data_IF_304970095863
#
_entry.id   IF_304970095863
#
_cell.length_a   1.000
_cell.length_b   1.000
_cell.length_c   1.000
_cell.angle_alpha   90.00
_cell.angle_beta   90.00
_cell.angle_gamma   90.00
#
_symmetry.space_group_name_H-M   'P 1'
#
loop_
_entity.id
_entity.type
_entity.pdbx_description
1 polymer ?
#
# COMPACT_ATOMS: atom_id res chain seq x y z
N UNK A 1 18.04 -41.09 -22.95
CA UNK A 1 19.00 -39.73 -23.61
C UNK A 1 19.31 -39.03 -22.28
N UNK A 2 18.28 -38.87 -21.34
CA UNK A 2 18.20 -37.84 -19.81
C UNK A 2 19.17 -38.58 -18.91
N UNK A 3 18.92 -39.91 -18.99
CA UNK A 3 20.28 -40.52 -17.98
C UNK A 3 21.90 -40.47 -18.45
N UNK A 4 21.40 -40.58 -19.55
CA UNK A 4 23.32 -40.43 -20.03
C UNK A 4 24.14 -38.81 -20.16
N UNK A 5 23.09 -38.04 -19.89
CA UNK A 5 23.52 -36.30 -20.12
C UNK A 5 23.88 -36.25 -18.63
N UNK A 6 22.72 -36.63 -17.76
CA UNK A 6 23.20 -36.72 -16.02
C UNK A 6 23.98 -37.31 -15.64
N UNK A 7 24.01 -38.06 -15.95
CA UNK A 7 25.87 -39.21 -15.51
C UNK A 7 26.68 -38.40 -15.97
N UNK A 8 27.14 -37.96 -17.26
CA UNK A 8 28.39 -36.90 -18.00
C UNK A 8 28.52 -35.45 -17.03
N UNK A 9 27.24 -34.76 -16.84
CA UNK A 9 26.68 -33.76 -15.93
C UNK A 9 27.31 -33.84 -14.38
N UNK A 10 27.10 -35.03 -13.39
CA UNK A 10 27.40 -35.53 -12.44
C UNK A 10 29.02 -35.81 -12.36
N UNK A 11 29.77 -36.08 -13.51
CA UNK A 11 31.14 -37.03 -13.46
C UNK A 11 32.32 -35.37 -13.49
N UNK A 12 31.48 -34.76 -14.49
CA UNK A 12 32.04 -33.18 -14.63
C UNK A 12 32.42 -32.49 -13.27
N UNK A 13 31.04 -32.54 -12.73
CA UNK A 13 30.95 -31.60 -11.58
C UNK A 13 31.65 -32.42 -10.44
N UNK A 14 31.43 -33.91 -10.04
CA UNK A 14 32.36 -34.71 -9.19
C UNK A 14 33.42 -34.40 -9.11
N UNK A 15 33.94 -34.61 -10.29
CA UNK A 15 35.55 -34.63 -10.23
C UNK A 15 36.27 -33.37 -10.03
N UNK A 16 35.56 -32.41 -9.96
CA UNK A 16 35.96 -30.96 -9.78
C UNK A 16 36.01 -30.71 -8.27
N UNK A 17 34.58 -30.81 -7.61
CA UNK A 17 34.49 -30.51 -6.37
C UNK A 17 35.38 -31.64 -5.48
N UNK A 18 36.16 -32.61 -5.98
CA UNK A 18 37.43 -33.18 -5.51
C UNK A 18 38.44 -32.00 -5.58
N UNK A 19 38.32 -31.32 -6.75
CA UNK A 19 39.72 -31.08 -6.68
C UNK A 19 39.84 -29.46 -5.79
N UNK A 20 38.52 -28.92 -5.53
CA UNK A 20 38.19 -27.67 -5.24
C UNK A 20 38.09 -28.25 -3.63
N UNK A 21 38.01 -29.11 -2.96
CA UNK A 21 38.33 -29.65 -1.93
C UNK A 21 39.49 -29.80 -1.15
N UNK A 22 40.81 -30.48 -2.46
CA UNK A 22 41.99 -30.82 -2.28
C UNK A 22 42.40 -28.87 -2.38
N UNK A 23 42.44 -28.38 -2.73
CA UNK A 23 42.22 -26.67 -3.00
C UNK A 23 42.69 -26.36 -1.78
N UNK A 24 40.98 -26.21 -1.18
CA UNK A 24 40.83 -26.20 0.47
C UNK A 24 41.53 -26.63 1.46
N UNK A 25 41.95 -27.78 1.33
CA UNK A 25 42.57 -27.92 2.38
C UNK A 25 44.32 -27.90 2.63
N UNK A 26 44.80 -27.45 1.41
CA UNK A 26 45.98 -26.96 1.60
C UNK A 26 46.91 -25.45 2.10
N UNK A 27 45.17 -24.87 2.20
CA UNK A 27 45.29 -23.56 2.52
C UNK A 27 45.15 -23.54 4.47
N UNK A 28 46.34 -23.14 5.43
CA UNK A 28 46.42 -23.31 6.47
C UNK A 28 45.78 -22.14 6.97
N UNK A 29 44.32 -22.24 8.17
CA UNK A 29 43.40 -21.71 8.82
C UNK A 29 44.38 -21.39 9.95
N UNK A 30 44.54 -19.63 8.99
CA UNK A 30 45.35 -18.59 10.12
C UNK A 30 45.13 -17.29 9.65
N UNK A 31 44.28 -16.43 10.45
CA UNK A 31 44.33 -15.08 10.32
C UNK A 31 44.15 -13.99 8.60
N UNK A 32 42.71 -13.93 8.63
CA UNK A 32 42.75 -12.44 8.17
C UNK A 32 43.31 -11.45 8.75
N UNK A 33 44.14 -10.96 8.08
CA UNK A 33 44.83 -9.39 8.10
C UNK A 33 46.31 -8.68 7.42
N UNK A 34 46.30 -8.41 6.65
CA UNK A 34 46.99 -7.96 5.33
C UNK A 34 47.63 -9.09 4.38
N UNK A 35 46.45 -9.13 3.04
CA UNK A 35 47.68 -9.24 2.05
C UNK A 35 47.22 -8.98 0.76
N UNK A 36 48.23 -8.10 0.16
CA UNK A 36 47.82 -7.77 -0.89
C UNK A 36 47.16 -8.81 -2.05
N UNK A 37 45.57 -7.83 -2.58
CA UNK A 37 45.69 -8.80 -4.06
C UNK A 37 46.20 -8.68 -5.36
N UNK A 38 47.42 -9.10 -5.03
CA UNK A 38 47.97 -9.04 -6.81
C UNK A 38 48.96 -10.38 -7.26
N UNK A 39 48.18 -11.41 -7.12
CA UNK A 39 49.03 -12.75 -7.49
C UNK A 39 48.37 -14.26 -7.61
N UNK A 40 47.28 -14.17 -7.16
CA UNK A 40 46.30 -15.44 -7.50
C UNK A 40 46.34 -14.91 -9.13
N UNK A 41 47.08 -15.72 -9.93
CA UNK A 41 47.07 -15.60 -11.72
C UNK A 41 46.44 -15.45 -12.47
N UNK A 42 46.75 -14.26 -13.36
CA UNK A 42 46.05 -14.35 -14.21
C UNK A 42 45.21 -15.05 -15.40
N UNK A 43 46.54 -15.81 -15.50
CA UNK A 43 46.48 -16.96 -16.62
C UNK A 43 45.24 -18.45 -15.69
N UNK A 44 45.06 -18.50 -14.46
CA UNK A 44 44.30 -19.66 -14.29
C UNK A 44 42.22 -19.24 -14.70
N UNK A 45 42.24 -17.69 -14.12
CA UNK A 45 40.93 -17.72 -14.54
C UNK A 45 41.08 -17.51 -16.70
N UNK A 46 41.98 -16.95 -16.85
CA UNK A 46 41.98 -17.24 -18.12
C UNK A 46 41.43 -18.41 -18.62
N UNK A 47 42.45 -19.37 -18.42
CA UNK A 47 42.58 -20.77 -18.56
C UNK A 47 40.91 -21.35 -18.13
N UNK A 48 39.97 -21.03 -17.04
CA UNK A 48 39.33 -21.23 -17.07
C UNK A 48 38.03 -20.78 -17.86
N UNK A 49 38.16 -19.45 -17.98
CA UNK A 49 37.03 -18.61 -19.28
C UNK A 49 37.39 -19.43 -20.37
N UNK A 50 38.74 -19.78 -21.17
CA UNK A 50 38.37 -20.23 -22.28
C UNK A 50 38.40 -21.96 -22.03
N UNK A 51 38.19 -22.74 -20.81
CA UNK A 51 38.02 -23.68 -20.77
C UNK A 51 36.01 -23.63 -21.07
N UNK A 52 35.90 -22.82 -19.83
CA UNK A 52 34.21 -22.71 -19.81
C UNK A 52 33.37 -22.16 -21.42
N UNK A 53 33.98 -21.95 -22.07
CA UNK A 53 33.90 -21.53 -23.34
C UNK A 53 34.06 -22.36 -24.24
N UNK A 54 35.12 -23.39 -24.32
CA UNK A 54 35.24 -24.85 -24.81
C UNK A 54 34.37 -25.65 -24.81
N UNK A 55 33.92 -25.69 -23.03
CA UNK A 55 32.51 -26.58 -22.63
C UNK A 55 31.55 -26.40 -22.78
N UNK A 56 31.21 -25.28 -22.95
CA UNK A 56 29.90 -24.69 -24.08
C UNK A 56 30.24 -24.65 -25.37
N UNK A 57 30.30 -26.14 -25.66
CA UNK A 57 30.44 -25.48 -27.82
C UNK A 57 28.49 -25.20 -27.89
N UNK A 58 28.30 -24.82 -28.96
CA UNK A 58 27.29 -24.69 -28.71
C UNK A 58 26.16 -25.81 -28.68
N UNK A 59 26.88 -26.92 -29.31
CA UNK A 59 25.66 -28.39 -28.75
C UNK A 59 25.18 -28.44 -27.53
N UNK A 60 26.34 -28.33 -26.12
CA UNK A 60 26.05 -28.86 -24.97
C UNK A 60 25.05 -27.26 -24.24
N UNK A 61 24.94 -26.58 -25.27
CA UNK A 61 24.08 -24.76 -24.87
C UNK A 61 22.87 -25.30 -25.41
N UNK A 62 22.61 -25.94 -27.14
CA UNK A 62 21.23 -26.91 -27.42
C UNK A 62 21.12 -27.85 -26.75
N UNK A 63 21.76 -28.22 -25.82
CA UNK A 63 21.57 -29.40 -24.90
C UNK A 63 20.89 -28.94 -23.44
N UNK A 64 21.42 -27.86 -22.99
CA UNK A 64 20.45 -27.17 -22.06
C UNK A 64 19.41 -26.25 -22.24
N UNK A 65 19.19 -25.93 -23.47
CA UNK A 65 17.88 -25.17 -23.87
C UNK A 65 16.67 -26.33 -24.28
N UNK A 66 17.28 -27.63 -24.77
CA UNK A 66 16.28 -28.80 -24.46
C UNK A 66 15.87 -29.20 -23.02
N UNK A 67 17.22 -29.12 -22.07
CA UNK A 67 16.42 -29.54 -20.73
C UNK A 67 15.61 -28.44 -20.26
N UNK A 68 15.57 -26.84 -20.14
CA UNK A 68 14.83 -25.84 -19.86
C UNK A 68 13.66 -25.50 -21.07
N UNK A 69 13.53 -25.54 -21.85
CA UNK A 69 12.72 -25.86 -23.02
C UNK A 69 11.92 -26.34 -23.47
N UNK A 70 11.91 -28.15 -23.10
CA UNK A 70 11.19 -28.90 -23.12
C UNK A 70 10.29 -30.08 -22.03
N UNK A 71 11.12 -29.59 -20.97
CA UNK A 71 10.71 -30.08 -19.98
C UNK A 71 9.62 -29.26 -18.40
N UNK A 72 8.17 -29.75 -18.81
CA UNK A 72 7.38 -29.54 -17.57
C UNK A 72 7.90 -29.96 -16.64
N UNK A 73 8.73 -29.95 -16.45
CA UNK A 73 10.03 -30.91 -14.57
C UNK A 73 10.38 -29.57 -14.07
N UNK A 74 9.88 -29.26 -13.08
CA UNK A 74 10.54 -28.29 -12.06
C UNK A 74 11.75 -29.22 -11.88
N UNK A 75 13.02 -27.49 -11.58
CA UNK A 75 14.26 -27.39 -11.23
C UNK A 75 14.79 -28.25 -10.49
N UNK A 76 15.27 -29.70 -10.23
CA UNK A 76 15.45 -30.48 -9.58
C UNK A 76 16.27 -30.08 -8.54
N UNK A 77 16.19 -30.01 -6.98
CA UNK A 77 17.06 -29.64 -5.93
C UNK A 77 17.97 -29.70 -6.12
N UNK A 78 18.52 -31.32 -6.29
CA UNK A 78 20.34 -31.66 -6.15
C UNK A 78 20.93 -30.81 -7.52
N UNK A 79 20.61 -30.27 -8.33
CA UNK A 79 21.12 -29.76 -9.23
C UNK A 79 21.29 -27.88 -9.04
N UNK A 80 20.27 -27.65 -8.54
CA UNK A 80 19.96 -25.68 -7.90
C UNK A 80 21.32 -26.24 -6.60
N UNK A 81 21.32 -27.05 -5.49
CA UNK A 81 22.74 -27.31 -4.51
C UNK A 81 23.45 -26.68 -5.59
N UNK A 82 23.89 -27.97 -6.37
CA UNK A 82 25.11 -27.76 -7.20
C UNK A 82 25.72 -26.58 -7.75
N UNK A 83 24.91 -26.11 -8.61
CA UNK A 83 24.46 -24.03 -9.14
C UNK A 83 24.68 -23.56 -8.21
N UNK A 84 24.35 -23.77 -7.23
CA UNK A 84 24.71 -21.88 -5.86
C UNK A 84 26.02 -22.37 -5.67
N UNK A 85 26.60 -23.23 -4.96
CA UNK A 85 27.64 -24.02 -4.71
C UNK A 85 28.60 -23.64 -5.80
N UNK A 86 28.80 -23.20 -6.77
CA UNK A 86 29.31 -22.87 -7.69
C UNK A 86 30.20 -21.86 -8.06
N UNK A 87 29.30 -20.64 -7.40
CA UNK A 87 29.01 -19.44 -8.53
C UNK A 87 28.42 -19.26 -9.52
N UNK A 88 27.77 -20.13 -10.19
CA UNK A 88 27.37 -20.24 -11.34
C UNK A 88 26.04 -19.28 -11.83
N UNK A 89 25.38 -18.67 -10.85
CA UNK A 89 24.95 -17.86 -10.83
C UNK A 89 25.58 -15.76 -11.51
N UNK A 90 26.77 -15.96 -10.58
CA UNK A 90 27.81 -14.71 -11.07
C UNK A 90 28.42 -15.08 -12.68
N UNK A 91 28.78 -16.09 -12.74
CA UNK A 91 29.08 -17.03 -14.16
C UNK A 91 27.55 -16.30 -15.24
N UNK A 92 26.96 -17.08 -15.03
CA UNK A 92 25.94 -16.53 -16.50
C UNK A 92 25.52 -15.12 -16.47
N UNK A 93 25.68 -13.92 -15.38
CA UNK A 93 25.73 -12.67 -15.04
C UNK A 93 26.43 -11.82 -16.02
N UNK A 94 27.93 -12.25 -15.74
CA UNK A 94 29.11 -11.85 -16.21
C UNK A 94 29.33 -12.48 -17.87
N UNK A 95 28.88 -13.72 -18.05
CA UNK A 95 28.21 -14.61 -19.50
C UNK A 95 26.95 -13.80 -20.46
N UNK A 96 26.00 -13.23 -19.73
CA UNK A 96 25.30 -12.11 -20.53
C UNK A 96 25.77 -10.65 -20.80
N UNK A 97 26.67 -10.08 -20.03
CA UNK A 97 27.07 -9.02 -20.41
C UNK A 97 28.20 -9.23 -21.53
N UNK A 98 29.26 -10.19 -21.18
CA UNK A 98 30.21 -10.23 -22.53
C UNK A 98 29.88 -11.07 -23.61
N UNK A 99 28.92 -11.37 -24.08
CA UNK A 99 28.37 -11.96 -24.85
C UNK A 99 27.27 -11.47 -25.54
N UNK A 100 27.58 -10.79 -27.02
CA UNK A 100 26.70 -10.16 -27.71
C UNK A 100 25.49 -11.13 -28.62
N UNK A 101 25.65 -13.01 -28.27
CA UNK A 101 24.56 -13.63 -28.84
C UNK A 101 23.27 -13.44 -28.15
N UNK A 102 22.16 -13.21 -28.88
CA UNK A 102 20.89 -13.25 -28.70
C UNK A 102 20.33 -14.22 -27.65
N UNK A 103 20.50 -15.05 -28.38
CA UNK A 103 19.92 -16.52 -27.92
C UNK A 103 20.63 -16.99 -26.54
N UNK A 104 21.99 -16.31 -26.60
CA UNK A 104 22.70 -16.86 -24.96
C UNK A 104 22.15 -15.80 -23.71
N UNK A 105 21.61 -14.65 -24.50
CA UNK A 105 20.94 -13.91 -23.15
C UNK A 105 19.79 -14.60 -22.87
N UNK A 106 18.96 -15.04 -23.70
CA UNK A 106 17.98 -15.72 -23.61
C UNK A 106 17.56 -16.64 -22.69
N UNK A 107 19.03 -17.85 -23.32
CA UNK A 107 18.91 -19.31 -22.41
C UNK A 107 19.26 -18.57 -20.78
N UNK A 108 20.37 -17.99 -20.98
CA UNK A 108 21.04 -17.39 -19.21
C UNK A 108 19.59 -16.95 -18.90
N UNK A 109 18.68 -15.82 -19.10
CA UNK A 109 17.56 -15.38 -18.83
C UNK A 109 16.29 -16.72 -18.14
N UNK A 110 16.59 -17.54 -18.93
CA UNK A 110 15.28 -18.49 -18.99
C UNK A 110 16.26 -19.42 -17.51
N UNK A 111 16.93 -19.71 -17.57
CA UNK A 111 17.80 -20.40 -16.44
C UNK A 111 17.55 -19.81 -14.91
N UNK A 112 17.96 -18.08 -15.10
CA UNK A 112 17.85 -17.51 -13.53
C UNK A 112 16.16 -17.30 -13.41
N UNK A 113 15.46 -17.21 -14.53
CA UNK A 113 13.92 -16.87 -14.11
C UNK A 113 13.65 -18.69 -13.90
N UNK A 114 13.66 -19.54 -13.87
CA UNK A 114 13.75 -20.71 -13.24
C UNK A 114 14.27 -21.27 -12.21
N UNK A 115 15.03 -20.90 -12.00
CA UNK A 115 16.04 -20.48 -10.63
C UNK A 115 15.03 -20.14 -9.52
N UNK A 116 14.43 -18.98 -10.02
CA UNK A 116 14.17 -17.69 -9.39
C UNK A 116 12.73 -18.33 -8.81
N UNK A 117 11.44 -18.97 -9.60
CA UNK A 117 10.56 -19.49 -9.65
C UNK A 117 10.80 -20.96 -8.90
N UNK A 118 11.73 -21.92 -8.89
CA UNK A 118 12.25 -22.89 -8.42
C UNK A 118 12.11 -22.57 -6.79
N UNK A 119 13.01 -21.79 -6.79
CA UNK A 119 13.56 -21.54 -5.25
C UNK A 119 13.51 -20.04 -5.21
N UNK A 120 11.88 -19.94 -4.44
CA UNK A 120 12.23 -18.03 -4.27
C UNK A 120 12.94 -17.55 -2.84
N UNK A 121 13.96 -18.41 -1.96
CA UNK A 121 14.86 -18.40 -1.45
C UNK A 121 16.23 -18.30 -1.98
N UNK A 122 16.10 -18.03 -3.33
CA UNK A 122 17.27 -17.46 -4.04
C UNK A 122 17.74 -15.79 -3.73
N UNK A 123 19.14 -15.25 -3.59
CA UNK A 123 19.10 -14.51 -3.05
C UNK A 123 20.31 -13.45 -4.47
N UNK A 124 20.42 -12.79 -5.35
CA UNK A 124 21.85 -12.63 -5.85
C UNK A 124 22.83 -12.35 -5.16
N UNK A 125 23.98 -12.91 -5.35
CA UNK A 125 25.37 -12.57 -4.70
C UNK A 125 25.82 -11.21 -4.69
N UNK A 126 26.24 -10.22 -3.81
CA UNK A 126 26.67 -9.25 -3.46
C UNK A 126 27.45 -8.59 -4.52
N UNK A 127 28.42 -8.92 -5.28
CA UNK A 127 29.01 -8.65 -6.10
C UNK A 127 28.47 -7.62 -7.34
N UNK A 128 27.09 -8.30 -7.86
CA UNK A 128 26.09 -7.39 -8.66
C UNK A 128 25.56 -6.64 -8.34
N UNK A 129 25.09 -6.72 -7.36
CA UNK A 129 24.38 -4.82 -6.05
C UNK A 129 25.39 -4.60 -5.85
N UNK A 130 26.57 -4.61 -5.33
CA UNK A 130 28.45 -3.98 -5.38
C UNK A 130 28.31 -3.15 -6.49
N UNK A 131 27.89 -3.33 -7.59
CA UNK A 131 28.83 -3.04 -8.84
C UNK A 131 27.45 -1.98 -9.84
N UNK A 132 27.35 -0.51 -9.63
CA UNK A 132 25.61 -0.09 -10.08
C UNK A 132 25.93 0.23 -11.33
N UNK A 133 27.49 -0.27 -12.53
CA UNK A 133 27.09 -0.01 -13.81
C UNK A 133 25.99 -1.52 -14.43
N UNK A 134 26.57 -2.39 -13.41
CA UNK A 134 25.78 -3.53 -14.28
C UNK A 134 24.52 -3.70 -13.79
N UNK A 135 24.29 -3.17 -12.56
CA UNK A 135 22.82 -3.20 -12.27
C UNK A 135 21.97 -2.36 -13.16
N UNK A 136 22.71 -1.49 -13.74
CA UNK A 136 21.69 -0.30 -14.05
C UNK A 136 22.20 -0.90 -15.74
N UNK A 137 22.86 -1.37 -16.47
CA UNK A 137 22.78 -2.42 -17.81
C UNK A 137 21.92 -3.28 -17.98
N UNK A 138 21.58 -3.68 -16.61
CA UNK A 138 20.41 -4.65 -16.70
C UNK A 138 18.90 -3.91 -16.81
N UNK A 139 18.97 -3.02 -15.87
CA UNK A 139 17.71 -2.09 -16.04
C UNK A 139 17.43 -1.21 -17.22
N UNK A 140 18.16 -1.08 -17.94
CA UNK A 140 17.84 -0.61 -19.21
C UNK A 140 18.13 -1.39 -20.43
N UNK A 141 18.17 -2.73 -20.36
CA UNK A 141 18.23 -3.76 -21.44
C UNK A 141 17.00 -3.48 -22.05
N UNK A 142 17.50 -3.45 -23.78
CA UNK A 142 15.88 -3.35 -24.21
C UNK A 142 14.75 -4.44 -24.37
N UNK A 143 14.00 -4.21 -24.71
CA UNK A 143 12.74 -5.20 -25.15
C UNK A 143 13.16 -5.74 -26.24
N UNK A 144 13.52 -7.45 -25.80
CA UNK A 144 13.99 -7.94 -26.86
C UNK A 144 12.42 -8.32 -28.15
N UNK A 145 12.59 -7.69 -28.94
CA UNK A 145 11.61 -7.33 -30.08
C UNK A 145 11.44 -8.07 -31.13
N UNK A 146 11.05 -9.12 -31.34
CA UNK A 146 10.77 -9.55 -32.46
C UNK A 146 10.69 -11.16 -32.53
N UNK A 147 9.36 -11.81 -33.19
CA UNK A 147 9.31 -13.61 -33.54
C UNK A 147 9.09 -14.06 -32.74
N UNK A 148 9.48 -14.65 -31.73
CA UNK A 148 9.81 -15.53 -30.86
C UNK A 148 8.62 -15.97 -30.07
N UNK A 149 8.38 -17.05 -29.26
CA UNK A 149 7.56 -17.54 -28.55
C UNK A 149 7.72 -16.66 -27.03
N UNK A 150 6.71 -15.84 -26.18
CA UNK A 150 6.77 -14.92 -25.72
C UNK A 150 7.06 -15.11 -24.30
N UNK A 151 7.71 -15.79 -23.78
CA UNK A 151 8.41 -16.37 -22.45
C UNK A 151 9.22 -15.91 -21.88
N UNK A 152 10.55 -15.48 -22.89
CA UNK A 152 11.72 -15.09 -22.81
C UNK A 152 12.16 -13.56 -23.10
N UNK A 153 11.22 -12.95 -24.01
CA UNK A 153 11.79 -11.11 -24.04
C UNK A 153 11.80 -10.26 -23.58
N UNK A 154 12.02 -10.99 -22.09
CA UNK A 154 12.37 -9.62 -21.09
C UNK A 154 13.57 -9.89 -19.69
N UNK A 155 14.14 -10.22 -20.27
CA UNK A 155 15.96 -10.20 -19.20
C UNK A 155 15.91 -8.99 -18.48
N UNK A 156 15.52 -7.83 -18.59
CA UNK A 156 15.40 -7.01 -17.66
C UNK A 156 14.15 -7.25 -16.65
N UNK A 157 12.74 -7.67 -17.14
CA UNK A 157 12.26 -8.33 -15.93
C UNK A 157 12.54 -9.13 -15.23
N UNK A 158 13.20 -10.11 -15.45
CA UNK A 158 13.78 -11.15 -14.29
C UNK A 158 14.55 -10.82 -14.24
N UNK A 159 15.44 -10.34 -13.92
CA UNK A 159 16.58 -9.20 -13.65
C UNK A 159 15.95 -8.77 -12.66
N UNK A 160 14.84 -7.84 -12.57
CA UNK A 160 14.14 -6.88 -11.80
C UNK A 160 13.16 -7.77 -10.60
N UNK A 161 12.98 -8.88 -11.17
CA UNK A 161 12.01 -9.78 -10.20
C UNK A 161 13.19 -10.77 -9.33
N UNK A 162 14.07 -10.55 -9.66
CA UNK A 162 15.41 -11.30 -8.73
C UNK A 162 15.95 -10.18 -8.19
N UNK A 163 16.54 -9.15 -8.78
CA UNK A 163 16.87 -8.14 -7.51
C UNK A 163 15.74 -7.70 -6.71
N UNK A 164 14.58 -7.42 -7.20
CA UNK A 164 13.13 -7.55 -5.81
C UNK A 164 13.31 -8.08 -4.72
N UNK A 165 13.28 -9.57 -5.00
CA UNK A 165 13.62 -10.91 -3.97
C UNK A 165 14.98 -11.15 -2.97
N UNK A 166 16.09 -10.51 -3.64
CA UNK A 166 17.27 -10.91 -3.39
C UNK A 166 17.47 -8.79 -2.15
N UNK A 167 16.74 -8.28 -2.82
CA UNK A 167 16.71 -6.81 -1.58
C UNK A 167 15.70 -7.14 -0.67
N UNK A 168 14.39 -7.74 -1.02
CA UNK A 168 13.61 -8.14 -0.45
C UNK A 168 14.25 -8.88 1.06
N UNK A 169 14.86 -9.55 0.72
CA UNK A 169 15.70 -10.70 1.83
C UNK A 169 16.95 -10.24 2.35
N UNK A 170 17.57 -10.00 2.18
CA UNK A 170 18.84 -9.11 2.29
C UNK A 170 18.98 -7.72 2.80
N UNK A 171 18.92 -7.44 4.21
CA UNK A 171 19.26 -6.25 4.87
C UNK A 171 20.41 -5.58 4.03
N UNK A 172 21.85 -5.97 4.52
CA UNK A 172 23.08 -5.99 4.33
C UNK A 172 23.13 -5.71 2.41
N UNK A 173 22.56 -6.51 1.84
CA UNK A 173 22.72 -6.36 0.43
C UNK A 173 21.75 -4.95 0.16
N UNK A 174 20.84 -4.58 1.04
CA UNK A 174 19.63 -3.07 0.65
C UNK A 174 20.16 -2.33 1.50
N UNK A 175 20.96 -2.18 2.00
CA UNK A 175 22.57 -0.86 2.40
C UNK A 175 23.18 -0.78 1.71
N UNK A 176 23.32 -1.84 0.90
CA UNK A 176 25.11 -1.42 0.12
C UNK A 176 24.21 -1.33 -1.67
N UNK A 177 23.11 -1.29 -1.56
CA UNK A 177 22.40 -0.87 -2.46
C UNK A 177 22.08 0.64 -2.63
N UNK A 178 21.55 1.06 -1.12
CA UNK A 178 21.25 2.35 -1.46
C UNK A 178 22.75 3.59 -1.32
N UNK A 179 23.41 2.46 -0.56
CA UNK A 179 24.78 3.43 0.08
C UNK A 179 25.67 3.33 -1.46
N UNK A 180 25.18 2.93 -2.27
CA UNK A 180 26.32 2.41 -3.68
C UNK A 180 25.25 3.85 -4.63
N UNK A 181 24.34 4.54 -4.02
CA UNK A 181 23.49 5.25 -4.78
C UNK A 181 22.40 4.92 -5.95
N UNK A 182 22.49 3.52 -5.74
CA UNK A 182 21.19 2.81 -6.80
C UNK A 182 19.49 3.07 -6.14
N UNK A 183 19.03 3.52 -4.87
CA UNK A 183 18.00 3.82 -4.55
C UNK A 183 17.57 5.13 -5.21
N UNK A 184 18.18 6.08 -5.91
CA UNK A 184 18.30 7.11 -6.30
C UNK A 184 17.84 7.51 -7.81
N UNK A 185 18.76 6.72 -8.50
CA UNK A 185 18.55 6.06 -9.58
C UNK A 185 17.38 4.83 -9.98
N UNK A 186 17.00 4.51 -8.52
CA UNK A 186 15.92 3.69 -9.00
C UNK A 186 14.47 4.14 -8.60
N UNK A 187 14.83 5.57 -8.05
CA UNK A 187 13.43 6.46 -7.93
C UNK A 187 13.62 7.14 -9.52
N UNK A 188 14.36 7.58 -9.83
CA UNK A 188 14.45 8.41 -11.42
C UNK A 188 14.22 8.03 -12.18
N UNK A 189 14.03 6.34 -12.30
CA UNK A 189 13.67 5.65 -13.40
C UNK A 189 12.10 5.96 -13.44
N UNK A 190 11.59 6.04 -12.18
CA UNK A 190 10.16 6.51 -12.74
C UNK A 190 9.30 7.87 -13.12
N UNK A 191 10.61 9.12 -12.73
CA UNK A 191 10.69 10.02 -12.90
C UNK A 191 10.96 10.40 -14.33
N UNK A 192 11.46 9.38 -15.19
CA UNK A 192 12.08 10.00 -16.68
C UNK A 192 10.25 9.78 -17.68
N UNK A 193 10.05 10.64 -18.09
CA UNK A 193 8.92 10.79 -18.62
C UNK A 193 9.13 10.25 -20.21
N UNK A 194 10.43 9.90 -20.41
CA UNK A 194 10.75 8.73 -21.79
C UNK A 194 10.73 7.29 -21.58
N UNK A 195 10.74 7.18 -20.71
CA UNK A 195 11.04 5.82 -19.70
C UNK A 195 9.46 4.78 -20.30
N UNK A 196 9.02 4.33 -21.84
CA UNK A 196 7.87 3.94 -21.99
C UNK A 196 7.88 2.36 -21.32
N UNK A 197 8.82 1.99 -20.93
CA UNK A 197 8.96 0.96 -20.59
C UNK A 197 7.76 0.54 -18.58
N UNK A 198 7.11 0.36 -19.29
CA UNK A 198 5.46 0.39 -18.25
C UNK A 198 5.62 -1.00 -17.86
N UNK A 199 6.26 -2.13 -18.19
CA UNK A 199 6.61 -3.35 -17.67
C UNK A 199 7.60 -3.49 -16.76
N UNK A 200 8.54 -2.77 -16.81
CA UNK A 200 9.06 -2.99 -15.92
C UNK A 200 9.39 -2.29 -14.39
N UNK A 201 8.51 -1.25 -14.63
CA UNK A 201 7.77 -0.18 -12.81
C UNK A 201 6.70 -1.39 -12.72
N UNK A 202 5.62 -2.16 -13.03
CA UNK A 202 5.02 -2.78 -12.51
C UNK A 202 5.64 -4.41 -11.72
N UNK A 203 7.03 -4.13 -11.93
CA UNK A 203 7.67 -5.50 -11.28
C UNK A 203 8.38 -4.59 -10.08
N UNK A 204 8.87 -3.57 -10.37
CA UNK A 204 9.51 -2.48 -9.59
C UNK A 204 8.89 -2.33 -8.43
N UNK A 205 7.12 -2.30 -8.58
CA UNK A 205 6.36 -1.75 -8.04
C UNK A 205 6.53 -2.37 -6.44
N UNK A 206 6.42 -3.59 -6.82
CA UNK A 206 6.81 -4.26 -5.40
C UNK A 206 8.04 -3.86 -4.56
N UNK A 207 8.88 -3.03 -4.98
CA UNK A 207 10.57 -2.32 -4.31
C UNK A 207 9.86 -1.26 -3.11
N UNK A 208 8.48 -0.67 -4.00
CA UNK A 208 8.16 0.28 -3.51
C UNK A 208 7.49 0.32 -2.13
N UNK A 209 6.49 -0.84 -1.87
CA UNK A 209 6.35 -0.90 -0.56
C UNK A 209 7.17 -1.28 0.65
N UNK A 210 8.25 -1.54 -0.09
CA UNK A 210 9.46 -2.68 0.84
C UNK A 210 10.26 -1.51 1.31
N UNK A 211 10.37 -0.86 0.56
CA UNK A 211 11.23 0.62 0.90
C UNK A 211 10.61 1.61 1.75
N UNK A 212 9.25 1.82 1.86
CA UNK A 212 8.24 2.41 2.41
C UNK A 212 8.65 1.97 3.92
N UNK A 213 8.92 0.62 4.12
CA UNK A 213 8.67 0.04 5.42
C UNK A 213 9.06 0.32 6.25
N UNK A 214 9.50 0.09 7.55
CA UNK A 214 10.04 0.49 8.78
C UNK A 214 11.66 0.21 8.93
N UNK A 215 11.69 -1.31 8.62
CA UNK A 215 12.71 -2.11 8.41
C UNK A 215 13.81 -1.29 7.27
N UNK A 216 13.48 -0.09 6.82
CA UNK A 216 14.71 0.70 5.83
C UNK A 216 14.96 2.06 6.71
N UNK A 217 15.84 2.04 6.94
CA UNK A 217 16.18 3.76 6.90
C UNK A 217 16.65 4.31 6.08
N UNK A 218 15.82 4.54 4.96
CA UNK A 218 16.07 5.62 4.35
C UNK A 218 14.93 7.00 4.56
N UNK A 219 16.38 8.12 4.74
CA UNK A 219 16.00 9.09 4.95
C UNK A 219 14.80 9.65 4.28
N UNK A 220 13.72 10.48 5.43
CA UNK A 220 12.55 11.16 4.54
C UNK A 220 12.49 11.83 3.53
N UNK A 221 13.41 12.82 3.25
CA UNK A 221 13.65 13.34 1.52
C UNK A 221 13.46 12.49 0.76
N UNK A 222 14.65 11.41 1.03
CA UNK A 222 14.41 10.18 0.26
C UNK A 222 13.13 9.04 -0.19
N UNK A 223 12.39 8.91 1.02
CA UNK A 223 11.23 8.20 1.19
C UNK A 223 10.26 9.70 0.32
N UNK A 224 10.20 10.93 0.21
CA UNK A 224 9.49 11.67 -0.46
C UNK A 224 9.50 11.41 -1.80
N UNK A 225 11.02 11.50 -1.99
CA UNK A 225 10.75 11.35 -4.10
C UNK A 225 10.42 9.71 -3.96
N UNK A 226 9.67 8.61 -3.36
CA UNK A 226 9.17 7.65 -3.87
C UNK A 226 7.29 8.14 -4.07
N UNK A 227 6.87 8.94 -3.67
CA UNK A 227 6.11 9.55 -3.66
C UNK A 227 5.17 9.92 -5.11
N UNK A 228 6.32 10.02 -5.64
CA UNK A 228 5.97 10.06 -7.50
C UNK A 228 6.03 8.66 -7.72
N UNK A 229 6.93 7.86 -7.54
CA UNK A 229 6.57 6.07 -8.25
C UNK A 229 5.52 6.14 -7.78
N UNK A 230 4.63 6.78 -6.63
CA UNK A 230 3.05 5.74 -6.44
C UNK A 230 2.40 6.67 -7.50
N UNK A 231 2.25 7.40 -7.80
CA UNK A 231 1.54 8.36 -9.15
C UNK A 231 2.05 7.34 -10.39
N UNK A 232 2.77 6.89 -10.67
CA UNK A 232 2.90 6.24 -11.47
C UNK A 232 2.29 4.52 -11.64
N UNK A 233 2.40 4.06 -10.10
CA UNK A 233 1.52 2.77 -9.35
C UNK A 233 0.00 3.06 -9.72
N UNK A 234 -0.42 4.21 -9.59
CA UNK A 234 -2.11 4.23 -9.83
C UNK A 234 -2.28 4.74 -11.16
N UNK A 235 -1.13 5.07 -12.31
CA UNK A 235 -1.33 5.05 -13.62
C UNK A 235 -1.40 3.66 -14.13
N UNK A 236 -0.51 3.04 -13.84
CA UNK A 236 -0.94 1.49 -13.55
C UNK A 236 -1.99 0.67 -13.82
N UNK A 237 -2.78 1.34 -12.80
CA UNK A 237 -4.18 0.67 -11.79
C UNK A 237 -3.60 -0.60 -11.10
N UNK A 238 -2.65 -0.12 -10.34
CA UNK A 238 -1.64 -0.77 -9.71
C UNK A 238 -2.52 -0.31 -8.31
N UNK A 239 -3.87 -0.86 -7.64
CA UNK A 239 -4.80 0.10 -6.66
C UNK A 239 -4.37 -0.34 -5.45
N UNK A 240 -3.82 -1.73 -5.11
CA UNK A 240 -3.68 -2.39 -4.06
C UNK A 240 -2.20 -1.97 -3.68
N UNK A 241 -1.45 -2.04 -4.52
CA UNK A 241 -0.10 -1.61 -4.26
C UNK A 241 0.13 -0.36 -3.97
N UNK A 242 -0.60 0.06 -4.37
CA UNK A 242 -0.57 2.26 -4.60
C UNK A 242 -0.75 2.70 -3.36
N UNK A 243 -2.03 2.19 -2.59
CA UNK A 243 -2.55 2.40 -1.20
C UNK A 243 -1.98 1.93 -0.02
N UNK A 244 -1.22 0.54 -0.22
CA UNK A 244 -0.53 -0.03 0.64
C UNK A 244 0.94 0.76 0.80
N UNK A 245 1.81 0.99 -0.36
CA UNK A 245 2.48 1.99 -0.24
C UNK A 245 2.38 3.05 0.73
N UNK A 246 1.60 4.18 -0.20
CA UNK A 246 0.96 4.93 1.11
C UNK A 246 1.13 4.71 2.41
N UNK A 247 0.00 3.97 2.93
CA UNK A 247 -0.38 3.08 4.08
C UNK A 247 0.92 2.92 4.89
N UNK A 248 1.91 2.16 4.32
CA UNK A 248 3.10 1.64 5.23
C UNK A 248 3.58 3.14 5.45
N UNK A 249 3.87 3.87 4.57
CA UNK A 249 4.84 5.25 4.58
C UNK A 249 3.77 6.29 5.55
N UNK A 250 2.53 6.17 5.58
CA UNK A 250 1.87 6.95 6.80
C UNK A 250 1.91 6.17 8.04
N UNK A 251 2.30 5.31 8.56
CA UNK A 251 2.00 4.43 9.45
C UNK A 251 3.34 4.55 10.15
N UNK A 252 4.35 4.70 9.55
CA UNK A 252 5.63 4.77 9.85
C UNK A 252 6.80 6.27 10.14
N UNK A 253 6.10 6.70 9.26
CA UNK A 253 7.18 8.22 9.15
C UNK A 253 6.11 9.36 10.59
N UNK A 254 6.82 10.41 10.99
CA UNK A 254 6.45 11.25 11.66
C UNK A 254 5.09 12.38 10.89
N UNK A 255 4.41 13.27 11.49
CA UNK A 255 3.55 14.09 10.96
C UNK A 255 4.29 15.22 9.38
N UNK A 256 5.73 14.80 9.81
CA UNK A 256 6.49 15.91 8.34
C UNK A 256 5.93 15.41 7.35
N UNK A 257 5.61 14.31 7.40
CA UNK A 257 5.00 13.68 6.00
C UNK A 257 4.34 14.13 5.31
N UNK A 258 2.72 14.35 5.85
CA UNK A 258 2.07 14.88 5.70
C UNK A 258 1.79 16.44 4.95
N UNK A 259 2.95 17.20 5.29
CA UNK A 259 3.46 18.17 4.33
C UNK A 259 3.59 18.03 2.87
N UNK A 260 4.55 17.02 2.70
CA UNK A 260 4.74 16.86 1.23
C UNK A 260 3.56 15.96 0.64
N UNK A 261 2.81 15.18 1.29
CA UNK A 261 1.47 14.18 0.80
C UNK A 261 0.30 15.31 0.31
N UNK A 262 0.41 16.28 0.82
CA UNK A 262 -0.79 17.21 0.59
C UNK A 262 -0.56 18.04 -0.26
N UNK A 263 1.06 18.16 -0.74
CA UNK A 263 0.90 18.91 -2.11
C UNK A 263 0.83 18.13 -3.82
N UNK A 264 0.69 16.39 -3.42
CA UNK A 264 0.20 16.03 -4.18
C UNK A 264 -0.93 15.29 -4.72
N UNK A 265 -0.95 14.86 -5.58
CA UNK A 265 -1.82 13.88 -6.33
C UNK A 265 -3.01 12.84 -5.43
N UNK A 266 -1.93 12.23 -4.18
CA UNK A 266 -1.93 11.39 -4.01
C UNK A 266 -3.76 11.18 -3.12
N UNK A 267 -4.44 12.51 -2.54
CA UNK A 267 -5.78 12.29 -1.77
C UNK A 267 -6.52 12.05 -2.81
N UNK A 268 -6.60 13.00 -3.81
CA UNK A 268 -7.17 13.03 -5.09
C UNK A 268 -7.50 11.49 -5.77
N UNK A 269 -6.07 10.82 -5.79
CA UNK A 269 -5.94 9.71 -6.86
C UNK A 269 -6.86 8.65 -5.60
N UNK A 270 -6.58 8.60 -4.41
CA UNK A 270 -7.32 8.16 -3.71
C UNK A 270 -9.19 8.00 -3.52
N UNK A 271 -9.52 9.28 -3.67
CA UNK A 271 -11.11 9.94 -4.31
C UNK A 271 -11.70 9.20 -5.54
N UNK A 272 -10.24 9.09 -6.35
CA UNK A 272 -11.11 8.27 -7.77
C UNK A 272 -10.61 7.00 -7.70
N UNK A 273 -10.19 6.10 -7.00
CA UNK A 273 -10.16 4.38 -6.61
C UNK A 273 -11.36 4.60 -5.87
N UNK A 274 -12.05 5.33 -5.60
CA UNK A 274 -13.51 5.23 -4.58
C UNK A 274 -14.30 5.20 -5.46
N UNK A 275 -14.09 6.26 -6.72
CA UNK A 275 -15.35 6.23 -7.85
C UNK A 275 -14.99 5.47 -8.54
N UNK A 276 -14.14 5.00 -9.38
CA UNK A 276 -14.44 3.88 -10.43
C UNK A 276 -14.92 2.12 -9.86
N UNK A 277 -14.62 2.26 -8.40
CA UNK A 277 -15.06 1.43 -7.45
C UNK A 277 -16.42 0.89 -7.12
N UNK A 278 -17.59 1.86 -7.55
CA UNK A 278 -18.16 2.91 -6.07
C UNK A 278 -19.66 1.64 -6.20
N UNK A 279 -19.51 1.36 -7.55
CA UNK A 279 -20.47 0.52 -8.12
C UNK A 279 -20.43 -1.36 -7.95
N UNK A 280 -18.98 -1.27 -7.86
CA UNK A 280 -18.36 -3.08 -7.77
C UNK A 280 -18.88 -3.89 -6.65
N UNK A 281 -19.16 -4.96 -6.86
CA UNK A 281 -19.80 -5.40 -5.64
C UNK A 281 -18.88 -6.66 -5.58
N UNK A 282 -18.00 -7.10 -6.37
CA UNK A 282 -16.42 -7.71 -5.71
C UNK A 282 -15.59 -7.73 -4.54
N UNK A 283 -15.33 -8.61 -3.43
CA UNK A 283 -14.55 -8.59 -2.58
C UNK A 283 -13.11 -7.87 -2.97
N UNK A 284 -12.68 -7.80 -3.93
CA UNK A 284 -11.06 -6.94 -4.17
C UNK A 284 -11.48 -5.36 -3.81
N UNK A 285 -12.45 -5.26 -4.92
CA UNK A 285 -13.04 -3.51 -5.00
C UNK A 285 -13.67 -3.32 -4.30
N UNK A 286 -14.04 -3.80 -2.76
CA UNK A 286 -14.42 -3.97 -1.48
C UNK A 286 -13.31 -3.06 -0.96
N UNK A 287 -12.84 -4.40 -1.05
CA UNK A 287 -11.61 -4.07 -0.22
C UNK A 287 -10.45 -2.28 -0.25
N UNK A 288 -10.30 -2.45 -2.13
CA UNK A 288 -10.10 -1.25 -2.31
C UNK A 288 -10.47 0.16 -1.98
N UNK A 289 -11.90 0.08 -1.94
CA UNK A 289 -12.42 1.09 -1.92
C UNK A 289 -12.41 1.75 -0.19
N UNK A 290 -12.66 0.54 0.69
CA UNK A 290 -12.14 0.37 2.21
C UNK A 290 -11.45 0.97 2.98
N UNK A 291 -9.73 0.48 1.87
CA UNK A 291 -8.65 1.21 1.89
C UNK A 291 -8.25 2.35 1.79
N UNK A 292 -8.79 2.35 0.54
CA UNK A 292 -8.78 4.32 0.09
C UNK A 292 -9.32 4.95 1.11
N UNK A 293 -10.77 4.46 1.92
CA UNK A 293 -11.62 5.74 2.13
C UNK A 293 -10.43 6.36 3.82
N UNK A 294 -10.25 4.45 4.15
CA UNK A 294 -9.48 4.64 5.59
C UNK A 294 -8.15 5.48 5.44
N UNK A 295 -7.26 5.55 4.08
CA UNK A 295 -6.36 6.74 3.72
C UNK A 295 -6.88 8.10 3.67
N UNK A 296 -7.78 8.38 3.31
CA UNK A 296 -8.57 9.66 3.18
C UNK A 296 -9.25 10.09 4.68
N UNK A 297 -9.22 9.39 5.56
CA UNK A 297 -9.47 9.63 7.11
C UNK A 297 -8.23 10.14 7.50
N UNK A 298 -7.27 9.10 7.41
CA UNK A 298 -6.03 9.07 7.89
C UNK A 298 -5.24 11.18 7.46
N UNK A 299 -5.53 10.85 6.17
CA UNK A 299 -5.20 12.42 5.42
C UNK A 299 -5.99 13.70 6.43
N UNK A 300 -7.17 13.54 6.02
CA UNK A 300 -8.22 14.43 6.49
C UNK A 300 -8.13 14.84 8.24
N UNK A 301 -7.62 13.20 9.56
CA UNK A 301 -7.25 14.30 10.50
C UNK A 301 -5.82 14.51 10.85
N UNK A 302 -5.24 14.47 10.10
CA UNK A 302 -3.70 14.98 10.33
C UNK A 302 -3.41 16.34 9.58
N UNK A 303 -4.23 16.72 8.76
CA UNK A 303 -4.10 18.12 8.60
C UNK A 303 -4.55 18.87 8.76
N UNK A 304 -3.64 19.14 10.05
CA UNK A 304 -3.96 20.26 10.94
C UNK A 304 -3.99 21.73 10.59
N UNK A 305 -3.57 21.88 9.36
CA UNK A 305 -3.40 23.38 8.59
C UNK A 305 -4.57 23.55 7.83
N UNK A 306 -5.31 22.80 7.36
CA UNK A 306 -6.05 23.25 6.11
C UNK A 306 -5.70 23.18 5.07
N UNK A 307 -4.41 22.47 4.78
CA UNK A 307 -3.65 22.24 3.21
C UNK A 307 -4.97 21.65 2.53
N UNK A 308 -5.91 20.45 2.95
CA UNK A 308 -6.31 19.73 1.76
C UNK A 308 -7.15 20.38 1.36
N UNK A 309 -7.74 20.51 0.16
CA UNK A 309 -8.95 20.73 -0.56
C UNK A 309 -9.59 19.78 -0.63
N UNK A 310 -10.32 20.01 0.37
CA UNK A 310 -11.85 18.91 1.14
C UNK A 310 -13.37 19.36 -0.44
N UNK A 311 -13.22 20.53 -0.98
CA UNK A 311 -14.35 20.05 -1.78
C UNK A 311 -14.00 19.21 -3.00
N UNK A 312 -12.80 18.91 -3.04
CA UNK A 312 -13.04 17.08 -4.11
C UNK A 312 -14.17 16.19 -3.52
N UNK A 313 -14.02 16.05 -2.51
CA UNK A 313 -15.01 14.69 -1.66
C UNK A 313 -15.62 14.58 -2.32
N UNK A 314 -16.08 13.39 -2.29
CA UNK A 314 -17.59 13.03 -3.47
C UNK A 314 -18.83 12.68 -2.81
N UNK A 315 -19.19 13.80 -1.72
CA UNK A 315 -20.08 13.34 -0.41
C UNK A 315 -21.47 12.65 -1.02
N UNK A 316 -21.57 12.85 -2.47
CA UNK A 316 -22.79 12.08 -2.84
C UNK A 316 -22.26 10.46 -3.16
N UNK A 317 -21.11 10.28 -3.23
CA UNK A 317 -21.04 8.83 -3.22
C UNK A 317 -20.80 8.15 -1.64
N UNK A 318 -20.05 9.05 -0.84
CA UNK A 318 -20.18 8.45 0.03
C UNK A 318 -21.83 8.41 1.19
N UNK A 319 -22.85 9.22 0.71
CA UNK A 319 -23.86 9.21 1.28
C UNK A 319 -24.46 7.72 0.64
N UNK A 320 -24.04 7.43 -0.84
CA UNK A 320 -24.66 6.09 -0.74
C UNK A 320 -24.08 4.66 -0.81
N UNK A 321 -22.76 4.33 0.09
CA UNK A 321 -22.74 3.67 0.98
C UNK A 321 -22.99 3.88 2.18
N UNK A 322 -23.73 4.60 2.55
CA UNK A 322 -24.84 4.32 3.92
C UNK A 322 -25.54 3.67 3.82
N UNK A 323 -26.12 3.20 2.35
CA UNK A 323 -26.94 2.29 2.01
C UNK A 323 -26.35 1.11 1.30
N UNK A 324 -25.29 0.93 1.51
CA UNK A 324 -24.54 -0.36 1.19
C UNK A 324 -24.95 -1.23 2.16
N UNK A 325 -25.11 -2.60 2.04
CA UNK A 325 -25.39 -3.81 2.47
C UNK A 325 -23.46 -4.05 3.43
N UNK A 326 -22.36 -3.57 3.17
CA UNK A 326 -21.34 -3.55 3.75
C UNK A 326 -21.04 -2.49 4.63
N UNK A 327 -21.10 -3.04 6.32
CA UNK A 327 -20.86 -2.35 7.05
C UNK A 327 -19.25 -1.97 7.05
N UNK A 328 -18.37 -1.76 6.52
CA UNK A 328 -17.14 -1.16 6.27
C UNK A 328 -17.22 -0.09 5.78
N UNK A 329 -18.08 -0.13 4.26
CA UNK A 329 -18.49 1.46 3.79
C UNK A 329 -19.10 2.30 4.80
N UNK A 330 -20.43 1.21 5.90
CA UNK A 330 -21.04 2.84 6.27
C UNK A 330 -20.37 3.47 7.15
N UNK A 331 -19.06 2.55 8.07
CA UNK A 331 -18.42 2.95 9.01
C UNK A 331 -17.36 4.11 8.73
N UNK A 332 -16.96 3.74 7.11
CA UNK A 332 -15.69 4.62 6.86
C UNK A 332 -16.46 5.59 5.94
N UNK A 333 -17.28 5.92 5.54
CA UNK A 333 -18.46 6.89 5.31
C UNK A 333 -18.74 7.93 6.01
N UNK A 334 -19.40 7.34 7.15
CA UNK A 334 -19.36 8.26 8.70
C UNK A 334 -18.25 8.95 9.29
N UNK A 335 -17.12 7.94 9.06
CA UNK A 335 -16.23 8.79 10.01
C UNK A 335 -15.63 10.18 8.83
N UNK A 336 -15.49 9.95 7.62
CA UNK A 336 -14.97 10.60 6.41
C UNK A 336 -16.35 12.51 6.73
N UNK A 337 -17.08 12.03 6.97
CA UNK A 337 -18.35 12.86 7.02
C UNK A 337 -18.35 13.85 8.21
N UNK A 338 -18.15 13.26 9.30
CA UNK A 338 -17.62 13.53 11.02
C UNK A 338 -16.80 14.40 10.24
N UNK A 339 -15.65 14.13 9.77
CA UNK A 339 -14.08 14.73 10.21
C UNK A 339 -14.84 15.82 8.84
N UNK A 340 -15.36 15.99 7.77
CA UNK A 340 -15.39 16.42 6.84
C UNK A 340 -16.63 18.22 7.35
N UNK A 341 -17.74 17.80 8.38
CA UNK A 341 -18.37 18.56 9.01
C UNK A 341 -17.57 19.10 10.35
N UNK A 342 -16.47 18.69 11.15
CA UNK A 342 -15.45 19.61 11.78
C UNK A 342 -14.63 20.31 11.40
N UNK A 343 -14.40 20.19 10.28
CA UNK A 343 -13.47 20.98 9.63
C UNK A 343 -13.65 21.85 8.98
N UNK A 344 -15.00 21.66 7.94
CA UNK A 344 -15.46 23.26 7.52
C UNK A 344 -16.73 23.69 8.16
N UNK A 345 -16.75 23.45 9.24
CA UNK A 345 -18.38 23.23 10.01
C UNK A 345 -19.24 23.65 9.31
N UNK A 346 -20.35 24.99 9.52
CA UNK A 346 -21.19 25.72 8.62
C UNK A 346 -21.25 25.28 6.99
N UNK A 347 -20.07 25.72 6.50
CA UNK A 347 -19.95 25.59 5.02
C UNK A 347 -20.39 24.22 4.59
N UNK A 348 -19.64 22.84 5.06
CA UNK A 348 -19.77 21.45 4.89
C UNK A 348 -21.58 20.91 5.56
N UNK A 349 -21.97 21.32 6.14
CA UNK A 349 -23.26 21.34 6.55
C UNK A 349 -24.57 21.73 5.69
N UNK A 350 -24.01 23.25 5.23
CA UNK A 350 -24.59 23.88 3.63
C UNK A 350 -25.16 22.71 2.63
N UNK A 351 -23.33 22.65 2.14
CA UNK A 351 -22.90 21.74 1.33
C UNK A 351 -23.95 20.48 1.19
N UNK A 352 -23.83 19.87 2.70
CA UNK A 352 -24.31 18.11 2.72
C UNK A 352 -25.84 18.37 2.41
N UNK A 353 -26.29 19.78 3.01
CA UNK A 353 -27.89 19.90 2.40
C UNK A 353 -28.23 20.16 0.84
N UNK A 354 -27.13 21.09 0.28
CA UNK A 354 -27.52 21.23 -1.17
C UNK A 354 -27.67 20.06 -1.97
N UNK A 355 -26.62 19.13 -1.35
CA UNK A 355 -26.22 17.85 -2.18
C UNK A 355 -27.57 16.47 -1.61
N UNK A 356 -28.06 17.18 -1.00
CA UNK A 356 -29.30 16.19 -0.74
C UNK A 356 -29.08 14.78 0.29
N UNK A 357 -27.90 15.06 1.00
CA UNK A 357 -27.23 13.98 1.46
C UNK A 357 -27.96 13.64 2.93
N UNK A 358 -28.79 14.60 3.79
CA UNK A 358 -29.42 14.53 5.05
C UNK A 358 -30.95 13.56 4.62
N UNK A 359 -31.51 13.69 3.24
CA UNK A 359 -32.66 13.16 3.15
C UNK A 359 -32.62 11.86 2.89
N UNK A 360 -31.11 10.95 2.66
CA UNK A 360 -30.95 9.60 2.73
C UNK A 360 -30.54 8.72 3.63
N UNK A 361 -30.82 9.69 4.61
CA UNK A 361 -30.83 9.29 6.52
C UNK A 361 -32.00 8.36 6.71
N UNK A 362 -33.03 9.24 6.06
CA UNK A 362 -34.54 8.21 6.86
C UNK A 362 -34.56 7.20 7.13
N UNK A 363 -34.36 6.10 5.39
CA UNK A 363 -34.67 4.82 5.69
C UNK A 363 -33.28 4.02 5.72
N UNK A 364 -31.73 4.71 6.66
CA UNK A 364 -30.91 3.56 7.07
C UNK A 364 -31.31 2.44 7.32
N UNK A 365 -30.90 1.18 7.65
CA UNK A 365 -30.80 0.19 8.31
C UNK A 365 -29.38 0.11 8.92
N UNK A 366 -29.49 0.67 10.07
CA UNK A 366 -27.87 0.81 11.01
C UNK A 366 -27.77 -0.41 11.94
N UNK A 367 -26.69 -0.96 11.25
CA UNK A 367 -25.64 -2.31 12.04
C UNK A 367 -25.26 -1.42 13.38
N UNK A 368 -25.44 -2.15 14.79
CA UNK A 368 -24.87 -2.07 15.66
C UNK A 368 -23.61 -1.09 16.00
N UNK A 369 -22.37 -1.47 15.07
CA UNK A 369 -21.73 -0.63 15.30
C UNK A 369 -21.04 0.51 14.36
N UNK A 370 -22.52 0.49 13.33
CA UNK A 370 -22.70 1.98 12.87
C UNK A 370 -23.80 3.07 13.73
N UNK A 371 -24.07 2.80 14.10
CA UNK A 371 -25.11 3.48 14.81
C UNK A 371 -24.26 4.58 15.39
N UNK A 372 -23.17 4.32 16.74
CA UNK A 372 -22.78 5.03 17.34
C UNK A 372 -22.03 5.76 16.80
N UNK A 373 -21.47 5.85 15.69
CA UNK A 373 -20.85 7.14 14.50
C UNK A 373 -22.19 7.64 13.97
N UNK A 374 -23.03 6.82 13.46
CA UNK A 374 -24.43 7.81 13.55
C UNK A 374 -24.33 8.99 14.02
N UNK A 375 -25.28 8.48 15.10
CA UNK A 375 -25.25 9.23 16.15
C UNK A 375 -24.39 10.21 16.74
N UNK A 376 -23.31 10.31 15.98
CA UNK A 376 -21.93 10.94 16.27
C UNK A 376 -21.88 12.13 15.50
N UNK A 377 -22.54 11.70 14.19
CA UNK A 377 -22.74 12.61 13.07
C UNK A 377 -23.68 13.62 13.26
N UNK A 378 -24.80 13.15 13.48
CA UNK A 378 -26.31 13.90 14.01
C UNK A 378 -25.84 14.86 15.01
N UNK A 379 -25.16 14.69 15.86
CA UNK A 379 -24.92 15.54 17.13
C UNK A 379 -23.96 16.54 16.94
N UNK A 380 -23.13 15.77 16.26
CA UNK A 380 -21.83 16.81 15.72
C UNK A 380 -22.58 17.73 14.87
N UNK A 381 -23.49 17.78 13.48
CA UNK A 381 -24.26 18.47 12.64
C UNK A 381 -25.04 19.35 13.43
N UNK A 382 -26.28 18.76 14.66
CA UNK A 382 -26.73 19.90 15.32
C UNK A 382 -26.08 21.40 16.13
N UNK A 383 -24.79 20.38 16.46
CA UNK A 383 -23.90 21.31 17.80
C UNK A 383 -23.01 22.76 16.43
N UNK A 384 -23.20 22.29 15.52
CA UNK A 384 -22.57 23.28 14.86
C UNK A 384 -23.62 24.00 13.95
N UNK A 385 -24.61 23.75 13.15
CA UNK A 385 -25.60 24.64 12.86
C UNK A 385 -25.85 25.75 12.96
N UNK A 386 -26.60 26.50 12.41
CA UNK A 386 -26.84 28.46 12.47
C UNK A 386 -28.17 27.93 11.99
N UNK A 387 -29.24 29.00 12.46
CA UNK A 387 -30.61 28.67 12.80
C UNK A 387 -31.57 28.57 11.18
N UNK A 388 -30.95 28.98 9.54
CA UNK A 388 -31.82 28.37 9.09
C UNK A 388 -31.08 27.16 8.67
N UNK A 389 -30.09 26.68 8.77
CA UNK A 389 -29.58 25.38 8.50
C UNK A 389 -30.79 24.17 9.55
N UNK A 390 -30.05 24.43 10.85
CA UNK A 390 -31.25 23.64 11.77
C UNK A 390 -32.80 23.20 11.14
N UNK A 391 -33.54 24.56 10.98
CA UNK A 391 -34.66 24.46 10.29
C UNK A 391 -34.64 23.77 9.20
N UNK A 392 -33.86 23.87 8.32
CA UNK A 392 -34.09 23.00 7.11
C UNK A 392 -33.66 21.82 7.46
N UNK A 393 -33.08 21.39 8.10
CA UNK A 393 -32.37 19.67 8.59
C UNK A 393 -33.72 19.06 9.66
N UNK A 394 -34.26 19.98 10.80
CA UNK A 394 -35.75 19.66 11.17
C UNK A 394 -36.98 19.29 10.22
N UNK A 395 -36.93 19.91 9.29
CA UNK A 395 -37.89 19.60 8.06
C UNK A 395 -37.46 18.31 7.65
N UNK A 396 -36.23 17.98 7.26
CA UNK A 396 -35.70 17.06 6.93
C UNK A 396 -36.37 15.84 7.83
N UNK A 397 -36.76 15.80 9.10
CA UNK A 397 -36.66 14.65 10.24
C UNK A 397 -35.36 14.21 11.04
N UNK A 398 -34.63 14.55 10.16
CA UNK A 398 -33.16 14.54 10.73
C UNK A 398 -32.73 13.67 11.81
N UNK A 399 -33.50 14.65 13.16
CA UNK A 399 -33.45 14.75 14.38
C UNK A 399 -34.08 13.64 15.46
N UNK A 400 -35.20 13.05 14.96
CA UNK A 400 -36.13 12.38 15.52
C UNK A 400 -35.79 11.10 16.63
N UNK A 401 -34.85 10.91 15.58
CA UNK A 401 -34.07 9.08 16.56
C UNK A 401 -32.79 9.74 17.33
N UNK A 402 -32.31 10.95 17.58
CA UNK A 402 -31.10 11.28 18.76
C UNK A 402 -30.99 10.40 19.44
N UNK A 403 -32.80 10.65 20.75
CA UNK A 403 -32.68 10.45 22.17
C UNK A 403 -32.82 9.22 22.22
N UNK A 404 -33.65 8.53 21.41
CA UNK A 404 -33.68 6.92 20.91
C UNK A 404 -32.72 6.04 21.05
N UNK A 405 -31.74 6.97 20.41
CA UNK A 405 -30.64 5.79 20.14
C UNK A 405 -29.63 6.66 21.45
N UNK A 406 -29.83 7.15 22.10
CA UNK A 406 -28.43 7.62 23.65
C UNK A 406 -28.57 6.96 24.66
N UNK A 407 -27.04 6.27 24.09
CA UNK A 407 -26.86 5.18 25.30
C UNK A 407 -26.03 5.79 26.39
N UNK A 408 -26.33 5.55 27.59
CA UNK A 408 -26.38 6.07 29.04
C UNK A 408 -25.14 6.00 29.77
N UNK A 409 -24.69 4.40 28.86
CA UNK A 409 -23.41 4.40 29.50
C UNK A 409 -22.31 4.66 28.80
N UNK A 410 -22.54 5.59 27.38
CA UNK A 410 -21.13 6.06 26.86
C UNK A 410 -21.02 7.87 27.09
N UNK A 411 -20.66 8.19 28.14
CA UNK A 411 -20.10 9.82 28.72
C UNK A 411 -19.96 10.33 27.99
N UNK A 412 -19.08 10.18 26.70
CA UNK A 412 -18.54 10.92 25.61
C UNK A 412 -20.11 11.52 24.48
N UNK A 413 -20.91 10.63 24.29
CA UNK A 413 -22.18 10.92 23.41
C UNK A 413 -23.33 11.64 24.32
N UNK A 414 -23.57 11.39 25.94
CA UNK A 414 -24.18 11.80 26.93
C UNK A 414 -23.67 13.16 26.70
N UNK A 415 -22.54 13.52 27.02
CA UNK A 415 -21.93 15.11 27.31
C UNK A 415 -22.18 16.34 25.87
N UNK A 416 -22.36 15.00 24.68
CA UNK A 416 -22.71 15.87 23.34
C UNK A 416 -24.13 16.10 23.39
N UNK A 417 -25.18 15.26 23.97
CA UNK A 417 -26.06 15.14 24.42
C UNK A 417 -26.71 16.26 25.11
N UNK A 418 -26.42 16.52 25.86
CA UNK A 418 -26.68 17.39 27.17
C UNK A 418 -26.34 18.61 26.96
N UNK A 419 -25.19 18.96 25.49
CA UNK A 419 -24.56 19.86 25.48
C UNK A 419 -25.85 20.37 23.98
N UNK A 420 -26.28 19.62 23.18
CA UNK A 420 -27.23 19.66 22.28
C UNK A 420 -28.78 20.44 22.72
N UNK A 421 -29.14 19.65 23.93
CA UNK A 421 -30.21 20.41 24.20
C UNK A 421 -30.53 21.78 24.77
N UNK A 422 -29.32 21.80 25.82
CA UNK A 422 -29.04 23.05 26.08
C UNK A 422 -28.87 23.92 25.03
N UNK A 423 -28.29 23.84 23.94
CA UNK A 423 -28.11 24.34 23.01
C UNK A 423 -29.60 24.61 21.93
N UNK A 424 -29.85 23.79 21.81
CA UNK A 424 -31.74 24.01 21.72
C UNK A 424 -32.47 24.61 21.95
N UNK A 425 -32.53 24.68 23.73
CA UNK A 425 -33.20 25.25 24.51
C UNK A 425 -33.08 26.86 24.18
N UNK A 426 -31.93 27.27 24.18
CA UNK A 426 -31.76 28.72 23.51
C UNK A 426 -33.06 29.73 22.18
N UNK A 427 -33.47 28.74 21.64
CA UNK A 427 -34.61 29.00 20.11
C UNK A 427 -35.64 28.09 20.51
N UNK A 428 -36.84 29.13 20.72
CA UNK A 428 -38.20 28.40 20.95
C UNK A 428 -39.02 27.63 20.20
N UNK A 429 -38.74 27.88 18.43
CA UNK A 429 -39.01 26.95 17.31
C UNK A 429 -38.04 25.57 17.73
N UNK A 430 -36.94 25.28 18.32
CA UNK A 430 -36.45 24.26 18.13
C UNK A 430 -36.63 23.35 19.51
N UNK A 431 -36.90 24.20 20.25
CA UNK A 431 -37.80 24.00 21.51
C UNK A 431 -39.36 23.13 20.97
N UNK A 432 -39.76 23.99 20.01
CA UNK A 432 -41.27 23.46 19.59
C UNK A 432 -41.16 22.20 18.78
N UNK A 433 -40.46 22.33 18.29
CA UNK A 433 -40.31 21.14 17.15
C UNK A 433 -39.16 19.77 17.30
N UNK A 434 -38.20 20.14 17.62
CA UNK A 434 -37.18 18.98 18.53
C UNK A 434 -37.57 18.52 20.06
N UNK A 435 -37.35 19.22 21.53
CA UNK A 435 -37.11 19.20 22.64
C UNK A 435 -38.56 18.90 22.86
N UNK A 436 -39.67 19.43 22.72
CA UNK A 436 -40.96 18.95 23.14
C UNK A 436 -41.53 17.32 22.52
N UNK A 437 -41.15 17.18 21.53
CA UNK A 437 -41.93 15.99 21.13
C UNK A 437 -40.63 14.87 21.86
N UNK A 438 -39.73 15.51 22.36
CA UNK A 438 -38.91 13.81 22.77
C UNK A 438 -38.90 14.18 24.33
N UNK A 439 -39.82 14.81 25.06
CA UNK A 439 -39.77 15.79 26.62
C UNK A 439 -39.96 14.22 27.12
N UNK A 440 -40.69 13.41 27.25
CA UNK A 440 -40.63 12.23 27.93
C UNK A 440 -39.38 11.18 27.56
N UNK A 441 -38.60 10.83 26.71
CA UNK A 441 -37.43 10.41 26.50
C UNK A 441 -36.23 10.98 27.41
N UNK A 442 -36.22 12.96 27.24
CA UNK A 442 -35.59 13.97 27.71
C UNK A 442 -35.62 13.56 29.63
N UNK A 443 -37.22 13.24 30.36
CA UNK A 443 -37.08 12.65 31.42
C UNK A 443 -36.70 11.97 31.90
N UNK A 444 -36.64 10.99 31.09
CA UNK A 444 -35.70 9.34 30.97
C UNK A 444 -34.63 9.44 31.07
N UNK A 445 -34.23 10.17 30.58
CA UNK A 445 -32.55 10.55 30.00
C UNK A 445 -31.85 11.05 31.23
N UNK A 446 -32.81 12.00 31.93
CA UNK A 446 -32.52 13.11 32.86
C UNK A 446 -32.44 12.24 34.28
N UNK A 447 -33.40 11.38 34.34
CA UNK A 447 -33.72 10.49 35.61
C UNK A 447 -32.41 9.24 35.71
N UNK A 448 -31.99 8.36 34.05
CA UNK A 448 -31.19 8.10 34.48
C UNK A 448 -29.78 8.61 35.24
N UNK A 449 -29.19 9.47 34.51
CA UNK A 449 -28.30 10.60 34.75
C UNK A 449 -28.21 10.52 36.41
N UNK A 450 -27.27 10.27 37.24
CA UNK A 450 -27.15 10.29 38.82
C UNK A 450 -26.19 11.63 38.98
N UNK A 451 -25.28 12.47 37.92
CA UNK A 451 -24.65 13.39 38.30
C UNK A 451 -24.34 14.32 37.67
N UNK A 452 -24.21 15.74 37.43
CA UNK A 452 -24.08 16.70 36.55
C UNK A 452 -24.62 17.59 35.89
N UNK A 453 -24.87 16.11 34.66
CA UNK A 453 -25.22 16.06 33.48
C UNK A 453 -26.73 15.42 34.01
N UNK A 454 -27.08 14.98 34.83
CA UNK A 454 -28.63 14.54 35.54
C UNK A 454 -29.02 15.95 35.86
N UNK A 455 -28.53 16.76 36.44
CA UNK A 455 -28.87 17.91 37.19
C UNK A 455 -29.36 19.01 36.02
N UNK A 456 -28.10 19.03 35.17
CA UNK A 456 -28.80 19.94 33.85
C UNK A 456 -30.18 19.73 33.33
N UNK A 457 -29.85 18.48 33.08
CA UNK A 457 -31.41 17.46 32.17
C UNK A 457 -32.69 17.95 33.21
N UNK A 458 -32.58 17.81 34.07
CA UNK A 458 -33.69 17.30 35.10
C UNK A 458 -34.25 19.32 35.18
N UNK A 459 -33.50 20.23 35.22
CA UNK A 459 -33.06 21.82 35.02
C UNK A 459 -34.16 22.17 33.74
N UNK A 460 -33.65 21.38 33.01
CA UNK A 460 -34.07 21.67 31.22
C UNK A 460 -35.60 21.27 31.29
N UNK A 461 -35.51 19.74 31.82
CA UNK A 461 -37.49 19.36 31.74
C UNK A 461 -38.20 20.03 32.54
N UNK A 462 -38.03 20.73 33.69
CA UNK A 462 -38.77 21.35 34.24
C UNK A 462 -38.83 22.52 33.48
N UNK A 463 -37.95 23.43 32.67
CA UNK A 463 -38.37 24.83 32.04
C UNK A 463 -39.30 23.88 30.79
N UNK A 464 -39.13 22.71 30.15
CA UNK A 464 -39.55 22.53 28.75
C UNK A 464 -40.99 22.36 29.21
N UNK A 465 -41.54 21.27 30.63
CA UNK A 465 -42.88 21.60 31.32
C UNK A 465 -43.43 23.08 30.93
N UNK A 466 -42.99 24.08 31.37
CA UNK A 466 -43.70 25.40 31.79
C UNK A 466 -43.60 25.82 30.75
N UNK A 467 -43.02 25.34 29.47
CA UNK A 467 -43.45 25.87 28.05
C UNK A 467 -44.05 24.98 27.85
N UNK A 468 -44.52 23.89 27.58
CA UNK A 468 -45.43 23.05 27.11
C UNK A 468 -46.61 24.04 27.48
N UNK A 469 -46.93 23.80 28.71
CA UNK A 469 -48.39 24.24 29.82
C UNK A 469 -48.81 25.87 28.96
N UNK A 470 -47.57 26.58 28.70
CA UNK A 470 -48.34 27.81 28.05
C UNK A 470 -48.54 27.76 27.01
N UNK A 471 -48.23 27.13 26.06
CA UNK A 471 -48.47 26.84 24.91
C UNK A 471 -49.83 26.02 24.12
N UNK A 472 -50.64 25.50 25.50
CA UNK A 472 -51.51 24.51 25.63
C UNK A 472 -52.87 25.52 26.06
N UNK A 473 -52.43 26.79 26.22
CA UNK A 473 -53.75 27.68 26.46
C UNK A 473 -53.86 28.61 25.84
#
# INVERSE_FOLDING_TARGET
MTHKMIFHFKECISEKTVKINQIHKLLPHEKFNDFDTSTATNLEVQQMEIHIQNVITKKSFFDLEKIFFESDVKFPKEYFDLFVSSNFPDYLINFMMDFSSHNFQIISVAILNNITFSNPDFILLPNIICNPEIVFQFLQAPEIREGQKSSYACLSLVFTILLSNTLMKSQELTSIFITNGLFQRFVQMFLDPENKNTMHITYWSKLIPYFSSPKFPIDIKEKISLLQAYCVMYDLKLYKEYINSIDNLLDNEGEEVFQYIFKTDIFTNNIYIIIINQEKTDLDSIELRKNAMFLLTKMIINDKNNELNLTFLPMDIFSDFLNSPNVSDQIASLKIMIFYIKKKENEAIQELIEKGVYNKFNDLELTYSSKDLYLNLFLTTALITNDEQMETLVQYGMYQNIFECADTSNEKIINKIVKLVVHLMENENYVRYILLPNEILLNQLADELNDENGNIMKSICTRLQDFGELNSL
#
